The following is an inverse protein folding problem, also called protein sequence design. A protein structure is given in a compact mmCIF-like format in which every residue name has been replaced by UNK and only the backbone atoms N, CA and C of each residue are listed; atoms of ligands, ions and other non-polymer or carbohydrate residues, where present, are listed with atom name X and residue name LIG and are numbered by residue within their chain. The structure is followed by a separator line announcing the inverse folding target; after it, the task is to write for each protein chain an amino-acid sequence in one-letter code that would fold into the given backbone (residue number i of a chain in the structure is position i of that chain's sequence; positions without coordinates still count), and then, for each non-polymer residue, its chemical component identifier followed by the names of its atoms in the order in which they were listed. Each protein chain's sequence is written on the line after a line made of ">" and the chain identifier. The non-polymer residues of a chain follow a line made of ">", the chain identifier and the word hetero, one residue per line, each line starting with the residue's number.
data_IF_163656603615
#
_entry.id   IF_163656603615
#
_cell.length_a   1.000
_cell.length_b   1.000
_cell.length_c   1.000
_cell.angle_alpha   90.00
_cell.angle_beta   90.00
_cell.angle_gamma   90.00
#
_symmetry.space_group_name_H-M   'P 1'
#
loop_
_entity.id
_entity.type
_entity.pdbx_description
1 polymer ?
#
# COMPACT_ATOMS: atom_id res chain seq x y z
N UNK A 1 27.13 8.72 39.09
CA UNK A 1 26.68 9.48 37.94
C UNK A 1 25.41 9.27 37.36
N UNK A 2 25.34 10.36 36.85
CA UNK A 2 23.60 10.25 36.09
C UNK A 2 23.79 10.82 34.78
N UNK A 3 24.10 10.03 33.63
CA UNK A 3 23.89 10.68 32.59
C UNK A 3 22.15 11.28 31.95
N UNK A 4 22.27 11.74 30.91
CA UNK A 4 20.89 12.42 30.45
C UNK A 4 20.72 12.64 28.73
N UNK A 5 19.70 12.00 27.88
CA UNK A 5 19.91 11.93 26.59
C UNK A 5 18.50 12.66 26.55
N UNK A 6 18.55 13.01 24.74
CA UNK A 6 17.26 13.47 24.29
C UNK A 6 16.53 11.84 23.28
N UNK A 7 15.51 12.59 23.53
CA UNK A 7 14.30 11.38 22.51
C UNK A 7 13.73 12.25 21.84
N UNK A 8 13.12 12.18 20.35
CA UNK A 8 12.57 13.13 19.58
C UNK A 8 11.35 11.90 19.09
N UNK A 9 10.13 12.15 18.09
CA UNK A 9 9.33 11.79 17.81
C UNK A 9 9.25 9.95 18.58
N UNK A 10 9.16 10.02 19.94
CA UNK A 10 8.48 8.58 20.77
C UNK A 10 7.42 8.58 20.56
N UNK A 11 6.88 7.64 20.51
CA UNK A 11 5.21 6.80 21.09
C UNK A 11 5.88 6.06 22.03
N UNK A 12 4.19 5.81 23.01
CA UNK A 12 4.11 4.71 23.44
C UNK A 12 2.79 4.30 23.17
N UNK A 13 3.01 3.09 22.83
CA UNK A 13 2.01 1.97 22.25
C UNK A 13 1.32 1.61 23.37
N UNK A 14 -0.21 1.28 23.38
CA UNK A 14 -0.91 0.17 24.30
C UNK A 14 -0.24 -1.56 23.98
N UNK A 15 -0.24 -2.44 25.02
CA UNK A 15 0.23 -3.58 24.57
C UNK A 15 -0.96 -4.04 23.97
N UNK A 16 -0.50 -5.10 22.85
CA UNK A 16 -2.19 -6.06 22.46
C UNK A 16 -2.62 -6.72 23.70
N UNK A 17 -4.31 -6.73 24.10
CA UNK A 17 -4.68 -6.79 24.48
C UNK A 17 -4.91 -8.72 24.83
N UNK A 18 -5.05 -9.13 26.16
CA UNK A 18 -5.00 -10.42 26.63
C UNK A 18 -5.58 -11.31 25.55
N UNK A 19 -4.80 -12.33 25.11
CA UNK A 19 -5.36 -13.13 24.14
C UNK A 19 -5.22 -13.09 22.77
N UNK A 20 -4.00 -11.81 22.65
CA UNK A 20 -3.64 -11.61 21.29
C UNK A 20 -3.44 -12.27 20.46
N UNK A 21 -3.76 -13.36 18.97
CA UNK A 21 -2.75 -14.20 18.56
C UNK A 21 -2.31 -13.63 17.19
N UNK A 22 -1.14 -13.24 17.14
CA UNK A 22 -0.36 -12.36 15.34
C UNK A 22 -0.99 -12.85 14.39
N UNK A 23 -1.37 -14.30 13.90
CA UNK A 23 -1.79 -15.04 12.62
C UNK A 23 -3.33 -14.54 12.67
N UNK A 24 -4.22 -14.31 13.75
CA UNK A 24 -5.63 -13.71 13.69
C UNK A 24 -5.63 -12.93 13.87
N UNK A 25 -5.19 -11.82 14.65
CA UNK A 25 -5.81 -10.64 14.91
C UNK A 25 -4.69 -9.14 14.35
N UNK A 26 -5.33 -8.98 13.42
CA UNK A 26 -4.13 -7.61 13.35
C UNK A 26 -4.16 -6.58 14.49
N UNK A 27 -2.59 -5.75 14.26
CA UNK A 27 -2.19 -5.07 14.97
C UNK A 27 -2.67 -3.49 14.51
N UNK A 28 -3.21 -3.39 13.06
CA UNK A 28 -3.55 -2.36 12.46
C UNK A 28 -2.42 -2.19 11.62
N UNK A 29 -2.59 -0.86 10.79
CA UNK A 29 -1.42 -0.09 10.20
C UNK A 29 -1.11 1.31 10.25
N UNK A 30 -0.28 1.99 9.87
CA UNK A 30 0.02 3.14 10.02
C UNK A 30 0.63 3.42 8.88
N UNK A 31 0.13 4.68 8.09
CA UNK A 31 0.65 5.01 7.06
C UNK A 31 1.48 6.56 7.74
N UNK A 32 2.87 6.69 7.45
CA UNK A 32 3.65 7.09 7.61
C UNK A 32 4.81 8.11 6.41
N UNK A 33 4.75 9.55 6.55
CA UNK A 33 5.91 10.28 6.11
C UNK A 33 6.99 10.37 6.66
N UNK A 34 8.44 9.99 6.05
CA UNK A 34 9.37 10.32 6.74
C UNK A 34 10.46 11.61 5.44
N UNK A 35 10.74 12.75 6.59
CA UNK A 35 11.61 13.87 5.98
C UNK A 35 12.99 13.14 5.64
N UNK A 36 13.54 12.63 5.08
CA UNK A 36 15.21 12.51 4.68
C UNK A 36 16.21 13.28 5.41
N UNK A 37 16.08 14.16 5.20
CA UNK A 37 17.07 16.09 5.66
C UNK A 37 17.20 15.60 7.25
N UNK A 38 15.47 16.39 7.58
CA UNK A 38 15.24 16.15 8.83
C UNK A 38 15.30 14.56 9.98
N UNK A 39 14.74 13.77 9.18
CA UNK A 39 14.87 12.88 10.04
C UNK A 39 13.21 12.85 10.93
N UNK A 40 12.59 13.92 10.16
CA UNK A 40 11.27 13.96 11.13
C UNK A 40 10.14 13.06 10.73
N UNK A 41 9.42 12.15 11.38
CA UNK A 41 8.77 11.43 10.79
C UNK A 41 6.93 12.02 11.02
N UNK A 42 6.06 11.29 10.24
CA UNK A 42 4.67 11.85 10.83
C UNK A 42 3.79 10.91 10.28
N UNK A 43 2.72 10.35 11.11
CA UNK A 43 1.59 9.90 10.96
C UNK A 43 0.59 10.28 10.37
N UNK A 44 0.34 10.03 9.00
CA UNK A 44 -0.93 10.80 7.70
C UNK A 44 -2.12 9.81 8.50
N UNK A 45 -2.31 8.78 8.44
CA UNK A 45 -3.25 7.69 8.73
C UNK A 45 -2.81 6.89 9.37
N UNK A 46 -3.86 5.95 9.87
CA UNK A 46 -3.75 4.73 11.10
C UNK A 46 -5.41 4.52 10.74
N UNK A 47 -5.06 2.89 10.50
CA UNK A 47 -6.27 2.26 10.94
C UNK A 47 -6.50 0.83 11.09
N UNK A 48 -7.17 0.14 11.76
CA UNK A 48 -7.58 -1.46 12.46
C UNK A 48 -7.30 -1.87 11.54
N UNK A 49 -7.33 -1.92 10.54
CA UNK A 49 -6.82 -2.90 9.06
C UNK A 49 -5.51 -3.12 8.90
N UNK A 50 -5.02 -4.20 7.99
CA UNK A 50 -3.87 -3.85 7.61
C UNK A 50 -3.89 -3.43 6.17
N UNK A 51 -3.36 -2.23 5.96
CA UNK A 51 -2.66 -1.96 4.63
C UNK A 51 -1.13 -2.12 4.12
N UNK A 52 -0.91 -2.38 3.25
CA UNK A 52 0.92 -2.53 2.70
C UNK A 52 1.27 -1.32 1.70
N UNK A 53 2.38 -1.63 1.35
CA UNK A 53 3.19 -1.37 0.20
C UNK A 53 2.71 0.22 -0.49
N UNK A 54 2.99 1.29 0.68
CA UNK A 54 2.52 2.33 -0.14
C UNK A 54 3.67 3.33 -1.22
N UNK A 55 3.05 3.47 -2.46
CA UNK A 55 3.98 3.81 -3.16
C UNK A 55 3.49 5.44 -3.79
N UNK A 56 4.31 6.17 -4.31
CA UNK A 56 4.25 7.89 -4.38
C UNK A 56 3.31 7.94 -5.70
N UNK A 57 2.29 8.87 -5.89
CA UNK A 57 2.30 9.66 -7.12
C UNK A 57 3.26 10.18 -7.94
N UNK A 58 2.98 10.61 -9.10
CA UNK A 58 4.57 11.08 -10.08
C UNK A 58 4.52 12.56 -9.50
N UNK A 59 3.43 13.29 -9.61
CA UNK A 59 3.16 14.64 -8.90
C UNK A 59 3.74 15.22 -7.69
N UNK A 60 3.82 13.75 -6.45
CA UNK A 60 3.81 13.66 -4.82
C UNK A 60 2.54 14.03 -4.60
N UNK A 61 1.81 14.55 -4.88
CA UNK A 61 0.06 14.56 -4.33
C UNK A 61 -0.19 13.64 -3.52
N UNK A 62 -0.37 12.42 -3.78
CA UNK A 62 -0.68 10.96 -2.99
C UNK A 62 0.10 9.89 -2.96
N UNK A 63 -0.41 8.79 -2.06
CA UNK A 63 -0.26 7.78 -2.00
C UNK A 63 -1.25 6.31 -2.64
N UNK A 64 -0.48 5.77 -2.88
CA UNK A 64 -1.48 4.38 -3.51
C UNK A 64 -1.03 3.25 -2.71
N UNK A 65 -1.97 2.44 -2.10
CA UNK A 65 -1.81 1.23 -0.83
C UNK A 65 -2.51 0.47 -1.24
N UNK A 66 -2.26 -0.96 -0.78
CA UNK A 66 -3.58 -1.97 -0.80
C UNK A 66 -4.01 -2.09 0.68
N UNK A 67 -5.13 -2.52 0.55
CA UNK A 67 -5.80 -3.21 1.53
C UNK A 67 -7.13 -4.10 1.10
N UNK A 68 -6.93 -5.41 1.91
CA UNK A 68 -8.33 -5.90 1.90
C UNK A 68 -8.81 -6.74 0.33
N UNK A 69 -7.88 -6.47 -0.48
CA UNK A 69 -7.70 -6.98 -1.86
C UNK A 69 -7.95 -6.17 -2.81
N UNK A 70 -8.14 -4.72 -2.06
CA UNK A 70 -8.65 -3.57 -2.95
C UNK A 70 -6.93 -2.81 -2.92
N UNK A 71 -7.35 -1.29 -3.74
CA UNK A 71 -6.32 -0.33 -4.12
C UNK A 71 -6.75 0.94 -3.42
N UNK A 72 -6.22 1.55 -3.02
CA UNK A 72 -6.33 2.86 -2.52
C UNK A 72 -5.34 4.07 -2.77
N UNK A 73 -6.42 5.56 -2.88
CA UNK A 73 -5.37 6.40 -3.22
C UNK A 73 -5.93 7.44 -1.86
N UNK A 74 -4.38 7.78 -0.98
CA UNK A 74 -5.26 8.92 0.09
C UNK A 74 -4.16 10.50 -0.53
N UNK A 75 -4.92 10.85 -0.40
CA UNK A 75 -4.79 12.40 -0.96
C UNK A 75 -4.13 13.22 0.26
N UNK A 76 -2.42 14.25 0.25
CA UNK A 76 -2.16 14.34 0.69
C UNK A 76 -2.61 15.62 1.37
N UNK A 77 -3.34 16.50 0.74
CA UNK A 77 -3.56 18.04 1.36
C UNK A 77 -4.67 18.02 1.88
N UNK A 78 -6.07 16.94 1.46
CA UNK A 78 -7.28 16.59 2.43
C UNK A 78 -7.55 15.49 3.02
N UNK A 79 -6.62 14.61 3.48
CA UNK A 79 -6.68 13.33 3.91
C UNK A 79 -7.61 12.93 3.45
N UNK A 80 -8.19 12.70 2.60
CA UNK A 80 -8.87 11.69 1.80
C UNK A 80 -8.04 10.23 1.47
N UNK A 81 -9.02 9.37 1.09
CA UNK A 81 -9.04 8.56 0.98
C UNK A 81 -10.07 7.46 -0.15
N UNK A 82 -9.46 7.53 -1.28
CA UNK A 82 -10.60 6.81 -2.31
C UNK A 82 -10.36 5.65 -2.47
N UNK A 83 -10.93 4.48 -3.47
CA UNK A 83 -10.78 3.74 -3.67
C UNK A 83 -10.73 3.90 -4.61
N UNK A 84 -9.41 3.04 -5.58
CA UNK A 84 -8.97 2.83 -6.76
C UNK A 84 -9.85 1.75 -7.61
N UNK A 85 -11.08 1.76 -8.42
CA UNK A 85 -12.00 1.12 -8.65
C UNK A 85 -10.76 -0.11 -10.25
N UNK A 86 -10.89 -1.46 -9.39
CA UNK A 86 -10.21 -2.69 -10.60
C UNK A 86 -11.10 -3.27 -10.76
N UNK A 87 -12.36 -2.83 -11.14
CA UNK A 87 -13.25 -3.93 -11.88
C UNK A 87 -13.79 -5.42 -10.76
N UNK A 88 -13.78 -6.12 -11.43
CA UNK A 88 -13.96 -7.37 -10.86
C UNK A 88 -12.05 -7.92 -10.40
N UNK A 89 -11.34 -7.64 -10.45
CA UNK A 89 -9.82 -7.96 -10.19
C UNK A 89 -10.12 -7.21 -8.08
N UNK A 90 -10.58 -8.47 -7.22
CA UNK A 90 -10.58 -7.46 -6.06
C UNK A 90 -9.47 -8.55 -5.02
N UNK A 91 -8.91 -9.22 -6.06
CA UNK A 91 -7.88 -10.14 -4.72
C UNK A 91 -6.24 -9.43 -4.97
N UNK A 92 -6.13 -8.14 -4.92
CA UNK A 92 -4.74 -7.37 -5.06
C UNK A 92 -3.82 -7.20 -4.14
N UNK A 93 -2.49 -7.58 -4.23
CA UNK A 93 -1.74 -7.84 -3.28
C UNK A 93 -0.80 -7.06 -2.98
N UNK A 94 0.20 -7.23 -2.01
CA UNK A 94 1.38 -6.04 -1.92
C UNK A 94 1.73 -5.52 -2.83
N UNK A 95 2.18 -6.24 -4.29
CA UNK A 95 2.86 -6.04 -5.52
C UNK A 95 2.02 -5.51 -6.65
N UNK A 96 2.13 -3.85 -6.20
CA UNK A 96 1.55 -2.74 -6.87
C UNK A 96 2.51 -1.54 -7.40
N UNK A 97 2.51 -1.60 -8.48
CA UNK A 97 3.52 -0.60 -9.23
C UNK A 97 2.80 0.61 -10.57
N UNK A 98 3.23 1.99 -10.03
CA UNK A 98 2.89 2.65 -10.50
C UNK A 98 3.88 3.11 -12.01
N UNK A 99 3.40 3.10 -13.30
CA UNK A 99 4.25 3.49 -14.71
C UNK A 99 4.72 4.60 -14.36
N UNK A 100 6.20 4.48 -15.04
CA UNK A 100 6.82 6.18 -15.15
C UNK A 100 6.01 7.45 -15.56
N UNK A 101 5.21 7.00 -16.73
CA UNK A 101 4.26 8.34 -16.29
C UNK A 101 3.05 8.37 -15.59
N UNK A 102 2.80 7.84 -14.83
CA UNK A 102 2.26 8.11 -13.64
C UNK A 102 0.57 7.63 -14.23
N UNK A 103 0.39 7.00 -15.47
CA UNK A 103 -0.97 6.87 -15.86
C UNK A 103 -1.54 5.53 -15.63
N UNK A 104 -0.66 4.42 -15.05
CA UNK A 104 -1.25 3.04 -15.06
C UNK A 104 -0.47 2.29 -14.22
N UNK A 105 -1.33 1.33 -13.27
CA UNK A 105 -1.38 0.88 -12.79
C UNK A 105 -0.81 -0.51 -12.80
N UNK A 106 0.71 -1.55 -12.40
CA UNK A 106 0.27 -2.66 -12.75
C UNK A 106 -0.08 -3.41 -11.33
N UNK A 107 -0.75 -4.62 -11.34
CA UNK A 107 -1.39 -4.98 -10.16
C UNK A 107 -1.07 -6.48 -9.92
N UNK A 108 -0.55 -7.24 -8.90
CA UNK A 108 -0.13 -8.85 -8.69
C UNK A 108 -1.88 -9.43 -7.85
N UNK A 109 -2.62 -10.11 -8.23
CA UNK A 109 -3.89 -10.20 -8.31
C UNK A 109 -4.21 -11.76 -8.23
N UNK A 110 -4.24 -12.35 -7.18
CA UNK A 110 -5.20 -13.96 -7.66
C UNK A 110 -6.05 -14.02 -8.89
N UNK A 111 -6.08 -15.22 -9.28
CA UNK A 111 -6.83 -15.20 -10.15
C UNK A 111 -7.66 -16.39 -9.67
N UNK A 112 -8.81 -16.59 -9.62
CA UNK A 112 -10.34 -17.95 -9.13
C UNK A 112 -10.20 -18.59 -10.10
N UNK A 113 -9.78 -18.13 -11.72
CA UNK A 113 -9.67 -19.68 -12.30
C UNK A 113 -8.44 -20.51 -12.21
N UNK A 114 -7.35 -19.62 -12.41
CA UNK A 114 -6.23 -20.20 -12.38
C UNK A 114 -5.38 -20.61 -10.87
N UNK A 115 -6.14 -20.44 -10.21
CA UNK A 115 -6.02 -20.38 -7.79
C UNK A 115 -4.58 -20.06 -8.18
N UNK A 116 -3.83 -19.17 -8.69
CA UNK A 116 -2.69 -18.21 -9.06
C UNK A 116 -2.76 -17.07 -9.42
N UNK A 117 -1.20 -16.13 -8.46
CA UNK A 117 -1.17 -14.64 -8.81
C UNK A 117 -0.88 -14.45 -9.91
N UNK A 118 -1.30 -13.28 -10.90
CA UNK A 118 -1.38 -12.74 -12.52
C UNK A 118 -0.72 -11.51 -12.16
N UNK A 119 -0.61 -10.99 -13.23
CA UNK A 119 -0.41 -9.43 -13.64
C UNK A 119 -1.73 -8.95 -14.69
N UNK A 120 -1.82 -7.62 -13.89
CA UNK A 120 -3.49 -7.11 -14.78
C UNK A 120 -2.49 -5.60 -14.85
N UNK A 121 -2.65 -4.80 -15.39
CA UNK A 121 -2.63 -3.53 -15.67
C UNK A 121 -3.90 -2.57 -15.59
N UNK A 122 -4.04 -1.26 -15.11
CA UNK A 122 -5.42 -0.67 -15.21
C UNK A 122 -4.62 0.64 -15.21
N UNK A 123 -5.62 2.07 -15.58
CA UNK A 123 -5.22 3.16 -15.33
C UNK A 123 -5.31 3.78 -13.86
N UNK A 124 -4.58 4.64 -13.34
CA UNK A 124 -4.53 4.93 -12.02
C UNK A 124 -5.82 5.34 -11.62
N UNK A 125 -6.70 6.12 -12.27
CA UNK A 125 -8.19 6.76 -12.24
C UNK A 125 -9.26 5.36 -11.97
N UNK A 126 -8.77 4.21 -12.24
CA UNK A 126 -9.55 3.19 -12.20
C UNK A 126 -9.84 2.80 -13.68
N UNK A 127 -11.00 1.81 -13.34
CA UNK A 127 -11.33 1.68 -14.64
C UNK A 127 -11.22 -0.43 -14.67
N UNK A 128 -11.87 -0.93 -16.05
CA UNK A 128 -11.23 -2.40 -16.25
C UNK A 128 -9.50 -2.80 -16.02
N UNK A 129 -9.79 -3.73 -15.88
CA UNK A 129 -8.33 -3.79 -15.63
C UNK A 129 -7.97 -5.08 -16.76
N UNK A 130 -6.37 -4.95 -17.50
CA UNK A 130 -6.52 -5.70 -18.98
C UNK A 130 -5.28 -6.93 -18.14
N UNK A 131 -5.28 -8.17 -18.21
CA UNK A 131 -4.64 -8.98 -17.89
C UNK A 131 -3.40 -8.88 -18.88
N UNK A 132 -2.39 -9.10 -18.11
CA UNK A 132 -0.90 -8.99 -19.03
C UNK A 132 -0.23 -10.55 -18.67
N UNK A 133 -0.40 -11.52 -17.74
CA UNK A 133 0.00 -12.79 -17.84
C UNK A 133 -0.57 -13.81 -18.30
N UNK A 134 -0.60 -14.61 -19.30
CA UNK A 134 -1.17 -15.85 -19.45
C UNK A 134 -1.37 -16.92 -18.41
N UNK A 135 -0.46 -17.20 -17.91
CA UNK A 135 -0.21 -18.41 -16.91
C UNK A 135 0.20 -17.28 -15.42
N UNK A 136 -0.12 -18.26 -14.57
CA UNK A 136 0.96 -17.63 -12.95
C UNK A 136 1.77 -19.00 -12.56
N UNK A 137 2.38 -18.98 -11.21
CA UNK A 137 2.22 -17.48 -10.41
C UNK A 137 3.07 -16.41 -11.18
N UNK A 138 2.58 -15.45 -11.21
CA UNK A 138 3.36 -14.16 -11.33
C UNK A 138 3.34 -12.75 -10.45
N UNK A 139 4.41 -12.68 -10.15
CA UNK A 139 4.34 -11.56 -8.84
C UNK A 139 5.83 -10.55 -9.63
N UNK A 140 4.99 -9.51 -9.62
CA UNK A 140 4.71 -7.77 -10.24
C UNK A 140 6.44 -7.46 -9.13
N UNK A 141 7.72 -6.90 -10.28
CA UNK A 141 8.26 -6.45 -9.46
C UNK A 141 8.94 -4.81 -10.46
N UNK A 142 8.20 -4.55 -11.38
CA UNK A 142 8.44 -3.33 -12.18
C UNK A 142 7.92 -3.03 -13.47
N UNK A 143 7.96 -1.74 -13.85
CA UNK A 143 7.98 -1.34 -15.01
C UNK A 143 9.37 -1.60 -15.82
N UNK A 144 9.35 -1.73 -17.24
CA UNK A 144 10.65 -1.11 -17.77
C UNK A 144 10.46 0.11 -17.86
N UNK A 145 11.71 0.79 -17.95
CA UNK A 145 11.50 2.34 -18.61
C UNK A 145 11.29 3.07 -19.77
N UNK A 146 10.80 1.92 -20.93
CA UNK A 146 10.72 2.31 -22.44
C UNK A 146 8.99 1.93 -22.69
#
# INVERSE_FOLDING_TARGET
>A
MVERAVFGNVRVVETVLPGFVRGRDPLGSMLELLDIESGQRQVIYGAPEIFEAPNWTVDGSALIFNRGGLLYRFDLASGDIAQINTGAVTQNNNDHVLSFDGRMLAISSRDDTLKASVIYTVPITGGEPKRITAHGPSYLHGWSPD
#
